data_IF_852182975116
#
_entry.id   IF_852182975116
#
_cell.length_a   1.000
_cell.length_b   1.000
_cell.length_c   1.000
_cell.angle_alpha   90.00
_cell.angle_beta   90.00
_cell.angle_gamma   90.00
#
_symmetry.space_group_name_H-M   'P 1'
#
loop_
_entity.id
_entity.type
_entity.pdbx_description
1 polymer ?
#
# COMPACT_ATOMS: atom_id res chain seq x y z
N UNK A 1 -26.66 -5.82 4.47
CA UNK A 1 -26.55 -6.54 5.08
C UNK A 1 -24.83 -6.35 5.05
N UNK A 2 -24.34 -6.51 6.40
CA UNK A 2 -22.89 -6.29 6.83
C UNK A 2 -22.08 -6.99 6.11
N UNK A 3 -21.63 -7.09 4.88
CA UNK A 3 -20.57 -7.81 4.57
C UNK A 3 -19.13 -7.87 5.12
N UNK A 4 -19.12 -8.65 6.37
CA UNK A 4 -18.17 -8.49 7.26
C UNK A 4 -17.04 -9.23 6.49
N UNK A 5 -16.21 -8.61 5.42
CA UNK A 5 -15.14 -8.78 4.93
C UNK A 5 -13.72 -9.62 5.94
N UNK A 6 -14.03 -9.71 7.01
CA UNK A 6 -13.29 -10.44 7.96
C UNK A 6 -12.73 -12.12 7.24
N UNK A 7 -11.52 -12.09 7.43
CA UNK A 7 -11.50 -13.58 6.92
C UNK A 7 -10.97 -14.45 8.43
N UNK A 8 -11.44 -15.60 8.13
CA UNK A 8 -11.19 -16.70 9.33
C UNK A 8 -9.62 -16.94 9.74
N UNK A 9 -9.07 -16.97 10.78
CA UNK A 9 -7.78 -17.57 10.90
C UNK A 9 -7.69 -19.00 10.43
N UNK A 10 -6.90 -19.49 10.07
CA UNK A 10 -6.44 -20.96 9.69
C UNK A 10 -6.46 -21.91 11.07
N UNK A 11 -5.63 -21.34 12.47
CA UNK A 11 -5.98 -22.18 13.32
C UNK A 11 -6.90 -22.42 14.07
N UNK A 12 -7.34 -21.32 14.55
CA UNK A 12 -9.17 -21.11 15.55
C UNK A 12 -10.32 -20.91 14.87
N UNK A 13 -9.95 -20.69 13.30
CA UNK A 13 -11.43 -20.25 12.64
C UNK A 13 -11.91 -19.14 13.01
N UNK A 14 -11.47 -18.15 14.21
CA UNK A 14 -11.79 -17.14 14.47
C UNK A 14 -11.96 -15.87 13.27
N UNK A 15 -12.70 -15.57 13.07
CA UNK A 15 -13.20 -14.40 12.20
C UNK A 15 -12.77 -13.10 12.29
N UNK A 16 -11.43 -12.48 11.95
CA UNK A 16 -10.91 -11.17 12.53
C UNK A 16 -11.11 -9.79 11.40
N UNK A 17 -10.99 -8.91 11.81
CA UNK A 17 -10.73 -7.35 10.58
C UNK A 17 -9.18 -7.97 10.50
N UNK A 18 -8.30 -8.12 11.07
CA UNK A 18 -6.89 -7.99 11.58
C UNK A 18 -6.53 -9.57 11.46
N UNK A 19 -5.27 -9.95 10.61
CA UNK A 19 -4.70 -11.40 10.95
C UNK A 19 -3.34 -10.74 10.77
N UNK A 20 -2.19 -11.99 10.64
CA UNK A 20 -1.05 -11.93 10.67
C UNK A 20 -1.06 -12.99 9.46
N UNK A 21 -0.26 -12.63 8.28
CA UNK A 21 0.29 -13.59 7.18
C UNK A 21 1.28 -14.42 7.71
N UNK A 22 1.89 -15.08 7.45
CA UNK A 22 2.84 -16.23 7.86
C UNK A 22 2.78 -17.51 7.21
N UNK A 23 4.02 -17.84 6.76
CA UNK A 23 4.51 -19.32 6.49
C UNK A 23 4.60 -20.01 7.71
N UNK A 24 4.39 -21.30 7.66
CA UNK A 24 4.25 -22.32 8.99
C UNK A 24 5.39 -23.32 8.55
N UNK A 25 4.69 -23.71 7.60
CA UNK A 25 5.07 -25.11 7.26
C UNK A 25 5.70 -25.38 6.09
N UNK A 26 6.44 -26.82 5.67
CA UNK A 26 7.12 -26.79 4.60
C UNK A 26 6.63 -26.80 3.13
N UNK A 27 5.33 -26.52 3.04
CA UNK A 27 4.42 -26.34 2.05
C UNK A 27 4.52 -24.98 1.90
N UNK A 28 5.29 -24.04 1.87
CA UNK A 28 5.51 -22.51 1.66
C UNK A 28 4.27 -21.87 1.19
N UNK A 29 2.47 -22.80 1.66
CA UNK A 29 1.31 -21.41 1.65
C UNK A 29 1.38 -20.37 3.02
N UNK A 30 0.81 -19.43 1.97
CA UNK A 30 0.79 -18.21 2.71
C UNK A 30 -0.54 -18.69 4.23
N UNK A 31 -0.87 -18.85 5.37
CA UNK A 31 -2.11 -18.81 6.47
C UNK A 31 -2.04 -17.77 7.16
N UNK A 32 -3.43 -17.41 7.33
CA UNK A 32 -3.90 -16.18 8.04
C UNK A 32 -4.21 -16.72 9.22
N UNK A 33 -3.24 -15.74 10.17
CA UNK A 33 -3.14 -16.17 11.74
C UNK A 33 -4.06 -15.06 12.68
N UNK A 34 -4.70 -15.24 13.92
CA UNK A 34 -4.98 -14.07 14.42
C UNK A 34 -3.52 -13.49 15.09
N UNK A 35 -3.37 -12.21 15.50
CA UNK A 35 -2.38 -11.35 16.34
C UNK A 35 -3.09 -11.86 17.55
N UNK A 36 -2.28 -12.70 18.45
CA UNK A 36 -2.32 -13.00 20.02
C UNK A 36 -1.96 -14.54 20.26
N UNK A 37 -3.04 -15.60 20.71
CA UNK A 37 -2.42 -16.91 21.14
C UNK A 37 -2.04 -17.57 19.82
N UNK A 38 -2.62 -17.71 18.57
CA UNK A 38 -2.35 -18.72 17.42
C UNK A 38 -1.34 -17.69 16.92
N UNK A 39 -0.68 -16.46 16.76
CA UNK A 39 0.19 -16.05 16.22
C UNK A 39 1.74 -16.78 17.03
N UNK A 40 1.16 -16.29 18.54
CA UNK A 40 2.62 -16.59 19.23
C UNK A 40 2.58 -18.23 19.64
N UNK A 41 1.31 -18.55 19.29
CA UNK A 41 1.55 -20.65 18.85
C UNK A 41 2.66 -20.70 17.78
N UNK A 42 2.47 -19.99 16.70
CA UNK A 42 3.50 -20.51 15.36
C UNK A 42 4.65 -19.59 15.40
N UNK A 43 5.01 -18.63 15.69
CA UNK A 43 6.20 -17.61 16.30
C UNK A 43 6.89 -17.50 17.33
N UNK A 44 6.48 -18.83 18.59
CA UNK A 44 6.88 -18.47 19.61
C UNK A 44 6.81 -17.88 20.33
N UNK A 45 5.84 -16.41 19.92
CA UNK A 45 5.75 -14.85 20.17
C UNK A 45 6.78 -14.04 19.79
N UNK A 46 8.10 -14.43 19.01
CA UNK A 46 9.22 -13.52 18.70
C UNK A 46 9.03 -13.07 17.03
N UNK A 47 8.98 -11.82 16.97
CA UNK A 47 9.05 -11.63 15.41
C UNK A 47 9.97 -12.14 14.62
N UNK A 48 9.53 -12.57 13.68
CA UNK A 48 10.54 -13.88 12.90
C UNK A 48 11.09 -14.96 13.50
N UNK A 49 10.45 -15.39 14.34
CA UNK A 49 11.03 -16.38 15.51
C UNK A 49 12.65 -16.50 15.60
N UNK A 50 12.98 -15.28 15.70
CA UNK A 50 14.55 -15.08 16.00
C UNK A 50 14.31 -15.63 17.20
N UNK A 51 15.68 -16.87 17.55
CA UNK A 51 15.95 -17.89 18.32
C UNK A 51 15.25 -18.93 18.53
N UNK A 52 14.24 -19.29 17.71
CA UNK A 52 13.16 -20.35 17.44
C UNK A 52 13.46 -20.84 15.92
N UNK A 53 15.06 -20.18 14.99
CA UNK A 53 14.52 -20.64 13.69
C UNK A 53 15.31 -22.52 13.83
N UNK A 54 15.18 -23.32 14.88
CA UNK A 54 15.46 -24.45 15.22
C UNK A 54 14.16 -25.43 15.37
N UNK A 55 13.10 -24.58 15.93
CA UNK A 55 11.72 -25.00 16.20
C UNK A 55 10.89 -24.43 15.25
N UNK A 56 10.80 -23.47 14.32
CA UNK A 56 10.02 -22.98 13.22
C UNK A 56 10.92 -22.46 12.16
N UNK A 57 11.95 -23.65 11.19
CA UNK A 57 12.79 -23.61 10.67
C UNK A 57 12.06 -23.19 8.76
N UNK A 58 10.85 -23.22 8.84
CA UNK A 58 9.84 -22.73 7.73
C UNK A 58 9.41 -21.41 7.70
N UNK A 59 8.96 -21.39 9.20
CA UNK A 59 8.65 -19.57 9.49
C UNK A 59 8.74 -18.43 8.82
N UNK A 60 8.16 -17.93 8.03
CA UNK A 60 8.27 -16.82 7.46
C UNK A 60 7.41 -15.63 7.55
N UNK A 61 7.30 -14.46 7.70
CA UNK A 61 6.38 -13.14 8.10
C UNK A 61 5.95 -12.58 6.68
N UNK A 62 4.74 -12.88 6.29
CA UNK A 62 4.35 -11.99 5.33
C UNK A 62 3.81 -11.03 5.41
N UNK A 63 3.89 -10.03 6.80
CA UNK A 63 3.10 -8.74 7.03
C UNK A 63 1.34 -9.16 7.41
N UNK A 64 0.87 -7.69 7.83
CA UNK A 64 -0.05 -7.90 8.63
C UNK A 64 -1.36 -7.60 7.37
N UNK A 65 -2.47 -8.57 7.48
CA UNK A 65 -3.21 -8.47 6.65
C UNK A 65 -4.50 -8.14 7.44
N UNK A 66 -5.01 -6.81 6.65
CA UNK A 66 -6.00 -5.85 7.96
C UNK A 66 -7.58 -5.70 6.27
N UNK A 67 -8.54 -6.22 7.13
CA UNK A 67 -10.00 -5.86 6.09
C UNK A 67 -9.52 -4.41 5.83
N UNK A 68 -9.83 -4.47 4.12
CA UNK A 68 -9.84 -3.04 3.30
C UNK A 68 -10.93 -2.48 3.51
N UNK A 69 -12.19 -3.03 3.76
CA UNK A 69 -13.80 -2.04 4.69
C UNK A 69 -13.64 -1.51 5.81
N UNK A 70 -12.47 -2.06 6.88
CA UNK A 70 -12.38 -1.46 8.36
C UNK A 70 -11.80 -0.16 8.10
N UNK A 71 -11.05 0.42 7.27
CA UNK A 71 -10.66 1.84 7.38
C UNK A 71 -11.06 3.04 6.70
N UNK A 72 -12.72 2.87 6.11
CA UNK A 72 -13.49 3.64 5.49
C UNK A 72 -12.27 3.36 3.99
N UNK A 73 -13.01 4.04 3.18
CA UNK A 73 -11.86 4.23 1.51
C UNK A 73 -10.63 4.40 1.63
N UNK A 74 -9.54 3.71 2.08
CA UNK A 74 -8.70 4.18 1.81
C UNK A 74 -8.56 4.25 0.33
N UNK A 75 -8.86 5.62 0.18
CA UNK A 75 -7.85 6.44 -1.35
C UNK A 75 -7.22 6.83 -1.04
N UNK A 76 -5.75 6.36 -1.18
CA UNK A 76 -4.82 6.69 -1.92
C UNK A 76 -5.24 7.76 -3.44
N UNK A 77 -6.91 8.03 -3.57
CA UNK A 77 -6.65 9.02 -4.44
C UNK A 77 -6.12 10.36 -3.06
N UNK A 78 -5.83 10.91 -4.22
CA UNK A 78 -4.69 12.49 -4.23
C UNK A 78 -5.67 13.02 -3.94
N UNK A 79 -5.97 13.89 -2.64
CA UNK A 79 -7.31 15.23 -1.89
C UNK A 79 -7.30 16.16 -3.81
N UNK A 80 -8.16 16.27 -3.60
CA UNK A 80 -9.05 17.13 -4.44
C UNK A 80 -8.26 18.57 -4.69
N UNK A 81 -8.22 18.74 -3.54
CA UNK A 81 -6.68 20.76 -3.81
C UNK A 81 -5.38 20.13 -4.02
N UNK A 82 -4.77 19.00 -4.10
CA UNK A 82 -3.42 18.63 -4.50
C UNK A 82 -3.34 18.46 -6.22
N UNK A 83 -4.71 17.58 -6.51
CA UNK A 83 -4.88 17.43 -7.98
C UNK A 83 -5.16 18.69 -8.80
N UNK A 84 -5.85 20.07 -8.32
CA UNK A 84 -6.32 20.89 -8.87
C UNK A 84 -4.91 21.98 -8.84
N UNK A 85 -4.82 22.31 -7.78
CA UNK A 85 -3.14 22.71 -7.57
C UNK A 85 -1.94 22.33 -8.70
N UNK A 86 -2.20 21.03 -8.91
CA UNK A 86 -1.21 20.64 -10.06
C UNK A 86 -1.91 20.33 -11.68
N UNK A 87 -3.08 20.72 -11.93
CA UNK A 87 -3.71 20.94 -13.01
C UNK A 87 -3.00 22.46 -13.09
N UNK A 88 -3.22 23.18 -12.32
CA UNK A 88 -3.23 24.70 -12.48
C UNK A 88 -1.81 25.52 -12.88
N UNK A 89 -0.65 24.34 -12.44
CA UNK A 89 0.94 24.63 -12.34
C UNK A 89 1.54 23.94 -13.89
N UNK A 90 0.79 22.49 -14.12
CA UNK A 90 1.02 22.62 -15.86
C UNK A 90 -0.01 23.46 -16.32
N UNK A 91 -0.56 24.25 -16.19
CA UNK A 91 -1.17 24.84 -17.22
C UNK A 91 -0.83 26.24 -17.20
N UNK A 92 0.06 26.54 -16.03
CA UNK A 92 1.02 27.83 -15.84
C UNK A 92 2.28 27.80 -17.28
N UNK A 93 2.66 26.31 -16.80
CA UNK A 93 3.96 26.29 -17.85
C UNK A 93 3.90 26.09 -19.37
N UNK A 94 2.47 25.60 -19.49
CA UNK A 94 1.97 25.74 -20.90
C UNK A 94 2.35 26.83 -21.59
N UNK A 95 1.44 28.36 -20.91
CA UNK A 95 1.24 29.56 -21.18
C UNK A 95 1.85 30.29 -21.55
N UNK A 96 3.45 29.66 -20.12
CA UNK A 96 4.98 30.31 -20.35
C UNK A 96 5.68 30.11 -21.34
N UNK A 97 5.43 28.49 -21.93
CA UNK A 97 6.09 27.73 -23.16
C UNK A 97 5.74 28.97 -24.12
N UNK A 98 4.28 28.77 -24.88
CA UNK A 98 3.28 29.51 -25.86
C UNK A 98 4.31 30.90 -26.02
N UNK A 99 3.82 31.80 -24.87
CA UNK A 99 4.82 33.20 -24.92
C UNK A 99 5.89 33.19 -25.27
N UNK A 100 7.08 32.65 -24.74
CA UNK A 100 8.07 32.56 -25.10
C UNK A 100 8.75 31.99 -26.29
N UNK A 101 7.85 31.25 -26.59
CA UNK A 101 8.01 31.28 -29.11
C UNK A 101 7.67 32.21 -29.17
N UNK A 102 6.57 32.73 -28.90
CA UNK A 102 5.56 33.98 -29.90
C UNK A 102 6.33 34.99 -29.70
N UNK A 103 7.18 35.20 -28.84
CA UNK A 103 7.86 36.29 -28.11
C UNK A 103 9.35 36.47 -29.26
N UNK A 104 9.89 34.82 -29.28
CA UNK A 104 11.24 34.79 -30.01
C UNK A 104 10.99 34.58 -31.44
N UNK A 105 9.84 34.06 -32.02
CA UNK A 105 9.09 34.46 -33.21
C UNK A 105 8.97 36.32 -33.86
N UNK A 106 8.85 36.88 -32.75
CA UNK A 106 8.05 38.52 -33.40
C UNK A 106 9.76 38.49 -33.30
N UNK A 107 10.88 38.63 -32.74
CA UNK A 107 11.90 39.23 -32.70
C UNK A 107 12.80 38.65 -33.70
N UNK A 108 12.80 37.98 -34.42
CA UNK A 108 13.39 37.55 -35.52
C UNK A 108 12.95 37.78 -37.04
N UNK A 109 11.70 38.41 -37.15
CA UNK A 109 10.94 39.42 -38.07
C UNK A 109 11.08 40.51 -38.36
N UNK A 110 11.82 41.31 -37.11
CA UNK A 110 12.30 42.80 -37.64
C UNK A 110 13.62 43.20 -37.80
N UNK A 111 14.46 42.16 -37.61
CA UNK A 111 15.78 42.66 -38.30
C UNK A 111 16.09 41.93 -40.54
N UNK A 112 15.62 42.62 -41.06
CA UNK A 112 15.73 42.55 -41.89
C UNK A 112 14.54 43.59 -43.51
N UNK A 113 15.07 43.59 -44.10
CA UNK A 113 17.09 44.73 -44.56
C UNK A 113 16.70 46.07 -44.44
#
# INVERSE_FOLDING_TARGET
MTDNHNKPCTLCGTSRSVLVRCQIDDSRKWHMVCPGECWRSVSGGQEDARGFEKEYPFYRYGGMWKNKHSDGPLSAKKPEKVKKRQREERAGREKDETTSHEVKEHAESEEGP
#
